data_IF_315782513739
#
_entry.id   IF_315782513739
#
_cell.length_a   1.000
_cell.length_b   1.000
_cell.length_c   1.000
_cell.angle_alpha   90.00
_cell.angle_beta   90.00
_cell.angle_gamma   90.00
#
_symmetry.space_group_name_H-M   'P 1'
#
loop_
_entity.id
_entity.type
_entity.pdbx_description
1 polymer ?
#
# COMPACT_ATOMS: atom_id res chain seq x y z
N UNK A 1 12.19 -11.48 -13.03
CA UNK A 1 12.99 -10.27 -13.73
C UNK A 1 12.42 -9.47 -12.79
N UNK A 2 13.80 -8.97 -12.02
CA UNK A 2 14.28 -8.58 -10.98
C UNK A 2 13.07 -7.41 -11.11
N UNK A 3 13.06 -6.79 -9.81
CA UNK A 3 12.31 -5.39 -8.80
C UNK A 3 13.93 -4.84 -9.04
N UNK A 4 14.11 -4.15 -9.83
CA UNK A 4 15.51 -3.44 -10.06
C UNK A 4 14.84 -1.93 -10.93
N UNK A 5 13.38 -1.71 -10.48
CA UNK A 5 12.73 -0.46 -10.90
C UNK A 5 13.54 0.64 -9.40
N UNK A 6 14.99 0.86 -10.16
CA UNK A 6 15.39 1.98 -9.67
C UNK A 6 14.76 2.88 -9.54
N UNK A 7 14.31 4.37 -8.67
CA UNK A 7 14.48 5.74 -9.02
C UNK A 7 15.79 6.29 -9.62
N UNK A 8 15.67 6.95 -11.07
CA UNK A 8 16.86 6.51 -12.15
C UNK A 8 16.76 7.94 -11.98
N UNK A 9 17.44 8.61 -11.25
CA UNK A 9 17.80 10.19 -11.24
C UNK A 9 17.75 11.02 -12.44
N UNK A 10 16.84 11.82 -12.36
CA UNK A 10 15.89 12.65 -13.32
C UNK A 10 16.76 14.34 -13.09
N UNK A 11 16.79 14.33 -11.92
CA UNK A 11 17.50 16.03 -11.25
C UNK A 11 18.79 16.15 -10.96
N UNK A 12 19.83 15.77 -11.33
CA UNK A 12 21.04 16.29 -11.23
C UNK A 12 22.31 15.62 -12.22
N UNK A 13 22.57 16.49 -12.86
CA UNK A 13 23.93 16.20 -13.62
C UNK A 13 24.72 15.05 -13.14
N UNK A 14 24.42 14.25 -13.96
CA UNK A 14 24.93 12.93 -13.92
C UNK A 14 26.48 12.34 -13.62
N UNK A 15 26.93 13.22 -13.80
CA UNK A 15 29.07 12.74 -13.48
C UNK A 15 28.92 13.18 -12.14
N UNK A 16 28.35 13.67 -11.41
CA UNK A 16 29.04 13.96 -10.09
C UNK A 16 28.16 12.81 -8.83
N UNK A 17 27.31 12.00 -9.27
CA UNK A 17 26.37 11.52 -8.43
C UNK A 17 26.50 10.17 -8.32
N UNK A 18 26.97 9.47 -9.46
CA UNK A 18 27.37 8.10 -9.97
C UNK A 18 28.45 7.77 -9.02
N UNK A 19 29.37 8.56 -8.63
CA UNK A 19 30.33 8.02 -7.71
C UNK A 19 30.20 7.91 -6.59
N UNK A 20 28.92 8.54 -5.30
CA UNK A 20 28.95 8.70 -4.35
C UNK A 20 27.22 8.03 -3.98
N UNK A 21 26.71 7.00 -4.79
CA UNK A 21 25.18 6.40 -4.74
C UNK A 21 25.58 4.77 -5.14
N UNK A 22 26.77 4.07 -5.51
CA UNK A 22 26.51 2.66 -5.76
C UNK A 22 26.64 1.74 -4.66
N UNK A 23 24.97 1.39 -5.08
CA UNK A 23 24.76 0.54 -3.62
C UNK A 23 25.57 -0.63 -3.37
N UNK A 24 26.21 -0.71 -4.27
CA UNK A 24 27.19 -1.75 -4.09
C UNK A 24 28.40 -1.94 -3.09
N UNK A 25 28.80 -0.72 -3.21
CA UNK A 25 29.37 -0.15 -1.98
C UNK A 25 28.78 0.09 -0.91
N UNK A 26 27.76 0.14 -0.58
CA UNK A 26 27.23 0.41 1.14
C UNK A 26 27.07 -0.80 1.41
N UNK A 27 26.44 -1.82 1.27
CA UNK A 27 25.91 -2.97 1.54
C UNK A 27 26.56 -4.22 0.85
N UNK A 28 27.22 -5.31 1.39
CA UNK A 28 27.62 -6.62 0.43
C UNK A 28 26.28 -7.54 -0.17
N UNK A 29 26.87 -7.95 -1.34
CA UNK A 29 25.59 -8.44 -2.13
C UNK A 29 24.85 -9.74 -1.09
N UNK A 30 25.75 -10.21 -0.60
CA UNK A 30 25.47 -11.25 0.14
C UNK A 30 24.26 -11.33 1.26
N UNK A 31 24.78 -9.99 2.10
CA UNK A 31 24.13 -9.20 3.26
C UNK A 31 22.69 -8.73 2.66
N UNK A 32 22.47 -8.15 1.43
CA UNK A 32 21.56 -7.48 0.50
C UNK A 32 20.63 -8.70 0.61
N UNK A 33 21.17 -9.85 -0.16
CA UNK A 33 20.19 -10.63 -0.27
C UNK A 33 19.70 -11.71 0.98
N UNK A 34 20.22 -11.79 2.26
CA UNK A 34 19.98 -12.46 3.58
C UNK A 34 18.85 -11.23 3.85
N UNK A 35 19.05 -9.74 3.71
CA UNK A 35 17.80 -8.69 4.16
C UNK A 35 16.80 -8.99 3.44
N UNK A 36 16.67 -9.30 1.92
CA UNK A 36 15.72 -9.74 0.88
C UNK A 36 14.67 -11.02 0.88
N UNK A 37 15.76 -11.97 1.48
CA UNK A 37 14.58 -13.34 1.97
C UNK A 37 13.32 -13.10 2.48
N UNK A 38 12.72 -13.78 1.70
CA UNK A 38 11.08 -13.94 1.68
C UNK A 38 10.37 -15.34 2.67
N UNK A 39 9.99 -15.11 3.18
CA UNK A 39 9.23 -16.72 3.92
C UNK A 39 7.87 -16.45 4.20
N UNK A 40 7.21 -17.60 3.82
CA UNK A 40 6.01 -18.24 3.47
C UNK A 40 4.92 -17.80 5.45
N UNK A 41 6.20 -18.36 6.00
CA UNK A 41 5.83 -18.52 7.24
C UNK A 41 5.82 -16.81 7.96
N UNK A 42 6.21 -15.79 7.65
CA UNK A 42 6.82 -14.85 7.85
C UNK A 42 5.22 -13.98 7.49
N UNK A 43 5.21 -14.37 6.34
CA UNK A 43 4.09 -13.78 5.31
C UNK A 43 2.72 -14.04 6.39
N UNK A 44 2.53 -15.52 6.59
CA UNK A 44 1.45 -15.99 7.35
C UNK A 44 1.01 -14.66 8.62
N UNK A 45 2.50 -15.35 9.30
CA UNK A 45 2.01 -14.15 10.64
C UNK A 45 1.66 -12.78 10.43
N UNK A 46 1.81 -12.21 9.58
CA UNK A 46 1.86 -10.89 9.29
C UNK A 46 0.49 -10.65 9.12
N UNK A 47 0.15 -11.60 8.22
CA UNK A 47 -1.16 -11.32 7.79
C UNK A 47 -2.57 -11.81 8.48
N UNK A 48 -2.38 -13.36 9.40
CA UNK A 48 -3.03 -13.67 10.28
C UNK A 48 -2.78 -12.24 11.45
N UNK A 49 -1.87 -11.93 12.26
CA UNK A 49 -1.80 -11.10 13.19
C UNK A 49 -2.63 -9.97 13.04
N UNK A 50 -2.54 -9.36 11.67
CA UNK A 50 -3.52 -8.06 11.50
C UNK A 50 -4.75 -8.42 11.25
N UNK A 51 -5.33 -9.33 10.97
CA UNK A 51 -6.78 -9.81 11.04
C UNK A 51 -7.21 -10.30 12.11
N UNK A 52 -6.66 -11.19 13.07
CA UNK A 52 -6.54 -11.34 14.57
C UNK A 52 -6.95 -9.87 14.80
N UNK A 53 -6.02 -9.13 14.65
CA UNK A 53 -6.22 -7.65 15.59
C UNK A 53 -7.69 -6.82 15.13
N UNK A 54 -8.07 -7.13 13.75
CA UNK A 54 -8.99 -6.23 13.00
C UNK A 54 -10.56 -7.11 14.16
N UNK A 55 -10.43 -8.26 13.90
CA UNK A 55 -11.55 -9.09 14.43
C UNK A 55 -11.65 -8.12 15.79
N UNK A 56 -10.58 -8.72 16.98
CA UNK A 56 -10.86 -8.59 18.06
C UNK A 56 -11.02 -7.10 18.52
N UNK A 57 -10.50 -6.06 17.51
CA UNK A 57 -10.92 -4.76 17.93
C UNK A 57 -12.65 -4.53 17.48
N UNK A 58 -13.15 -5.43 16.15
CA UNK A 58 -14.06 -5.37 15.49
C UNK A 58 -15.24 -6.31 16.91
N UNK A 59 -14.82 -7.09 17.62
CA UNK A 59 -15.63 -7.37 19.12
C UNK A 59 -15.73 -6.78 19.81
N UNK A 60 -14.48 -5.59 20.25
CA UNK A 60 -14.51 -4.98 21.32
C UNK A 60 -15.61 -3.77 20.93
N UNK A 61 -15.95 -3.38 19.71
CA UNK A 61 -15.91 -1.70 19.21
C UNK A 61 -17.76 -2.60 19.29
N UNK A 62 -17.78 -3.53 18.92
CA UNK A 62 -19.66 -3.93 19.00
C UNK A 62 -20.30 -3.97 20.19
N UNK A 63 -19.24 -4.62 21.75
CA UNK A 63 -19.83 -4.47 22.70
C UNK A 63 -19.53 -3.43 23.03
N UNK A 64 -19.38 -2.26 22.99
CA UNK A 64 -18.76 -0.86 23.40
C UNK A 64 -19.59 0.12 22.84
N UNK A 65 -20.72 -0.38 21.65
CA UNK A 65 -21.21 0.20 20.31
C UNK A 65 -22.22 1.53 20.94
N UNK A 66 -22.61 0.91 22.43
CA UNK A 66 -23.52 2.17 22.87
C UNK A 66 -22.96 2.91 24.55
N UNK A 67 -21.55 3.05 24.38
CA UNK A 67 -20.83 3.82 24.87
C UNK A 67 -19.91 4.94 24.23
N UNK A 68 -19.26 5.74 24.90
CA UNK A 68 -18.22 7.24 24.35
C UNK A 68 -16.83 6.34 23.93
N UNK A 69 -16.60 4.76 24.42
CA UNK A 69 -15.59 3.96 23.90
C UNK A 69 -15.81 4.03 22.53
N UNK A 70 -17.09 3.69 22.16
CA UNK A 70 -17.20 3.15 20.89
C UNK A 70 -16.53 3.77 19.60
N UNK A 71 -16.51 5.50 19.63
CA UNK A 71 -15.36 6.49 19.46
C UNK A 71 -14.11 6.06 19.53
N UNK A 72 -13.68 5.66 20.13
CA UNK A 72 -12.08 5.28 20.59
C UNK A 72 -11.33 3.91 19.82
N UNK A 73 -12.96 3.24 19.72
CA UNK A 73 -12.26 1.29 19.08
C UNK A 73 -12.89 1.50 18.06
N UNK A 74 -14.36 2.53 17.49
CA UNK A 74 -14.40 2.56 16.27
C UNK A 74 -12.98 3.19 15.30
N UNK A 75 -12.67 4.33 15.69
CA UNK A 75 -11.04 4.66 14.96
C UNK A 75 -10.23 3.76 15.24
N UNK A 76 -9.98 3.24 16.39
CA UNK A 76 -8.82 1.73 16.46
C UNK A 76 -9.06 1.06 14.76
N UNK A 77 -10.33 0.37 14.96
CA UNK A 77 -10.88 0.01 14.17
C UNK A 77 -10.47 0.40 12.66
N UNK A 78 -10.92 1.61 12.20
CA UNK A 78 -10.96 2.22 10.98
C UNK A 78 -9.23 2.53 9.87
N UNK A 79 -8.32 2.56 11.09
CA UNK A 79 -7.04 2.62 11.27
C UNK A 79 -6.57 1.10 10.97
N UNK A 80 -6.71 -0.04 11.32
CA UNK A 80 -6.61 -1.44 11.16
C UNK A 80 -7.09 -1.61 9.86
N UNK A 81 -8.39 -1.76 9.64
CA UNK A 81 -8.75 -1.49 8.38
C UNK A 81 -8.49 -0.64 7.06
N UNK A 82 -7.62 0.69 7.60
CA UNK A 82 -6.86 1.35 6.34
C UNK A 82 -6.14 0.47 5.94
N UNK A 83 -4.79 0.40 7.14
CA UNK A 83 -3.49 -0.53 6.67
C UNK A 83 -3.48 -2.12 6.09
N UNK A 84 -4.87 -2.50 5.76
CA UNK A 84 -5.04 -3.30 5.03
C UNK A 84 -4.49 -3.25 3.04
N UNK A 85 -4.82 -1.50 2.92
CA UNK A 85 -4.37 -1.46 1.59
C UNK A 85 -2.77 -1.33 2.14
N UNK A 86 -1.91 -0.96 3.04
CA UNK A 86 -0.49 -1.18 2.83
C UNK A 86 -0.14 -2.76 2.79
N UNK A 87 -0.96 -3.62 3.25
CA UNK A 87 -0.70 -4.94 2.87
C UNK A 87 -1.09 -5.35 1.49
N UNK A 88 -1.93 -4.88 1.34
CA UNK A 88 -2.44 -5.23 -0.59
C UNK A 88 -1.04 -4.24 -1.40
N UNK A 89 -0.49 -3.41 -1.14
CA UNK A 89 0.74 -2.73 -2.11
C UNK A 89 1.70 -3.56 -1.71
N UNK A 90 2.47 -4.06 -0.48
CA UNK A 90 3.37 -4.95 -0.34
C UNK A 90 3.04 -6.40 -1.35
N UNK A 91 1.94 -7.02 -1.24
CA UNK A 91 1.42 -8.12 -1.95
C UNK A 91 1.50 -7.95 -3.41
N UNK A 92 1.01 -6.26 -4.02
CA UNK A 92 1.46 -6.14 -5.41
C UNK A 92 2.52 -6.00 -5.82
N UNK A 93 3.77 -6.04 -4.81
CA UNK A 93 5.31 -6.12 -4.79
C UNK A 93 5.55 -7.26 -4.83
N UNK A 94 5.05 -8.57 -4.44
CA UNK A 94 5.53 -9.68 -4.03
C UNK A 94 5.78 -9.94 -3.20
N UNK A 95 5.98 -9.08 -1.93
CA UNK A 95 7.48 -9.24 -0.81
C UNK A 95 6.72 -10.02 0.42
N UNK A 96 5.56 -9.83 0.14
CA UNK A 96 5.49 -10.62 1.69
C UNK A 96 5.62 -11.81 1.95
N UNK A 97 4.97 -13.12 1.00
CA UNK A 97 4.97 -14.36 0.60
C UNK A 97 6.87 -14.36 -0.06
N UNK A 98 6.96 -15.49 -0.29
CA UNK A 98 8.27 -16.27 -1.26
C UNK A 98 7.91 -16.80 -1.97
N UNK A 99 6.15 -17.59 -2.01
CA UNK A 99 5.84 -18.08 -2.93
C UNK A 99 4.82 -16.94 -3.55
N UNK A 100 5.09 -16.81 -4.83
CA UNK A 100 4.61 -15.86 -5.63
C UNK A 100 2.82 -15.69 -6.32
N UNK A 101 2.06 -17.04 -5.74
CA UNK A 101 0.69 -17.07 -6.28
C UNK A 101 -0.19 -16.90 -4.82
N UNK A 102 0.45 -16.64 -3.70
CA UNK A 102 0.37 -16.43 -2.12
C UNK A 102 0.27 -14.84 -2.44
N UNK A 103 1.42 -13.97 -2.90
CA UNK A 103 0.95 -12.61 -3.32
C UNK A 103 0.31 -12.13 -3.92
N UNK A 104 -0.61 -13.02 -5.09
CA UNK A 104 -1.42 -12.59 -6.15
C UNK A 104 -2.89 -12.72 -5.46
N UNK A 105 -3.24 -14.62 -4.85
CA UNK A 105 -4.25 -14.66 -3.89
C UNK A 105 -4.38 -13.68 -2.50
N UNK A 106 -3.83 -13.64 -1.71
CA UNK A 106 -4.06 -12.22 -0.55
C UNK A 106 -4.47 -11.36 -1.17
N UNK A 107 -3.92 -10.62 -2.19
CA UNK A 107 -3.68 -9.61 -2.97
C UNK A 107 -5.06 -9.01 -3.14
N UNK A 108 -5.78 -10.19 -4.48
CA UNK A 108 -6.96 -10.14 -5.02
C UNK A 108 -8.15 -9.84 -3.98
N UNK A 109 -7.78 -10.94 -2.43
CA UNK A 109 -8.68 -11.51 -1.63
C UNK A 109 -8.71 -9.73 -0.74
N UNK A 110 -7.82 -9.40 -0.62
CA UNK A 110 -7.71 -8.02 0.02
C UNK A 110 -8.05 -6.55 -1.00
N UNK A 111 -8.03 -6.74 -2.21
CA UNK A 111 -8.59 -5.94 -2.95
C UNK A 111 -9.85 -6.10 -2.98
N UNK A 112 -10.85 -7.05 -2.78
CA UNK A 112 -12.16 -7.14 -3.07
C UNK A 112 -12.63 -6.37 -1.90
N UNK A 113 -12.11 -6.68 -0.61
CA UNK A 113 -12.59 -5.74 0.72
C UNK A 113 -12.56 -4.19 0.45
N UNK A 114 -11.41 -4.06 0.06
CA UNK A 114 -10.91 -2.82 0.04
C UNK A 114 -11.88 -1.95 -1.11
N UNK A 115 -12.81 -2.75 -2.19
CA UNK A 115 -12.91 -2.26 -2.93
C UNK A 115 -12.26 -1.77 -4.35
N UNK A 116 -10.91 -2.39 -4.36
CA UNK A 116 -9.64 -1.89 -5.12
C UNK A 116 -9.09 -3.13 -5.73
N UNK A 117 -9.47 -3.73 -6.97
CA UNK A 117 -8.69 -4.58 -7.35
C UNK A 117 -7.43 -4.19 -7.81
N UNK A 118 -6.70 -5.65 -6.96
CA UNK A 118 -5.29 -5.55 -7.01
C UNK A 118 -5.08 -5.60 -8.35
N UNK A 119 -5.39 -6.06 -9.40
CA UNK A 119 -4.44 -5.89 -10.71
C UNK A 119 -4.83 -4.64 -11.57
N UNK A 120 -5.46 -4.09 -10.88
CA UNK A 120 -5.39 -2.43 -11.65
C UNK A 120 -5.25 -1.58 -10.66
N UNK A 121 -4.76 -1.72 -9.08
CA UNK A 121 -3.77 -1.33 -8.75
C UNK A 121 -2.17 -1.39 -8.88
N UNK A 122 -1.73 -2.68 -9.10
CA UNK A 122 -0.52 -3.13 -9.44
C UNK A 122 -0.25 -2.55 -10.55
N UNK A 123 -1.07 -2.05 -11.44
CA UNK A 123 -0.21 -1.68 -12.99
C UNK A 123 -0.64 -0.04 -12.34
N UNK A 124 -1.38 0.60 -11.71
CA UNK A 124 -1.82 2.05 -11.52
C UNK A 124 -0.05 2.48 -10.69
N UNK A 125 0.10 1.46 -9.86
CA UNK A 125 1.25 1.58 -8.84
C UNK A 125 2.66 1.43 -9.43
N UNK A 126 2.80 0.15 -10.82
CA UNK A 126 4.27 0.09 -11.19
C UNK A 126 4.24 1.31 -12.10
N UNK A 127 3.53 1.61 -12.77
CA UNK A 127 3.03 3.02 -13.63
C UNK A 127 3.80 4.26 -12.50
N UNK A 128 3.24 4.59 -11.58
CA UNK A 128 3.99 5.76 -10.49
C UNK A 128 4.85 5.22 -10.05
N UNK A 129 5.72 4.16 -9.98
CA UNK A 129 6.89 4.04 -9.60
C UNK A 129 7.88 3.88 -10.76
N UNK A 130 7.35 4.07 -12.25
CA UNK A 130 8.13 3.98 -13.51
C UNK A 130 8.33 6.00 -13.97
N UNK A 131 7.21 6.52 -13.30
CA UNK A 131 6.53 7.99 -13.76
C UNK A 131 6.68 8.96 -12.84
N UNK A 132 7.26 8.23 -11.63
CA UNK A 132 6.94 9.62 -10.52
C UNK A 132 7.42 10.64 -10.39
N UNK A 133 6.04 11.42 -9.99
CA UNK A 133 6.56 12.89 -9.90
C UNK A 133 6.12 13.03 -11.36
N UNK A 134 5.83 12.57 -12.47
CA UNK A 134 5.23 13.04 -14.04
C UNK A 134 3.92 13.27 -14.10
N UNK A 135 3.53 14.56 -14.02
CA UNK A 135 1.96 15.05 -13.98
C UNK A 135 1.14 14.38 -14.97
N UNK A 136 1.61 13.82 -15.81
CA UNK A 136 1.13 13.60 -17.38
C UNK A 136 0.83 11.94 -17.00
N UNK A 137 2.12 11.39 -16.53
CA UNK A 137 1.69 10.16 -16.26
C UNK A 137 2.14 9.35 -15.07
N UNK A 138 1.89 10.06 -14.28
CA UNK A 138 1.87 9.84 -12.79
C UNK A 138 0.41 9.62 -12.18
N UNK A 139 -0.69 8.37 -12.58
CA UNK A 139 -1.96 8.47 -11.72
C UNK A 139 -1.85 8.53 -10.85
N UNK A 140 -1.28 8.56 -9.76
CA UNK A 140 -1.43 8.57 -8.17
C UNK A 140 -1.27 10.20 -7.92
N UNK A 141 -0.75 11.12 -8.42
CA UNK A 141 -0.27 12.25 -8.32
C UNK A 141 -1.65 13.07 -7.81
N UNK A 142 -1.82 13.54 -7.03
CA UNK A 142 -3.07 14.59 -6.70
C UNK A 142 -3.31 15.90 -7.51
N UNK A 143 -4.42 16.02 -8.39
CA UNK A 143 -3.83 16.89 -9.29
C UNK A 143 -5.37 18.10 -9.04
N UNK A 144 -5.43 18.21 -7.95
CA UNK A 144 -6.91 19.34 -7.43
C UNK A 144 -6.01 20.16 -6.40
N UNK A 145 -6.65 21.60 -6.15
CA UNK A 145 -6.23 22.15 -5.46
C UNK A 145 -5.80 22.04 -4.15
N UNK A 146 -5.03 22.00 -3.12
CA UNK A 146 -5.36 21.21 -1.92
C UNK A 146 -6.00 22.59 -0.94
N UNK A 147 -7.22 22.84 -0.62
CA UNK A 147 -7.96 23.34 0.54
C UNK A 147 -8.18 22.81 1.17
N UNK A 148 -8.98 23.60 2.71
CA UNK A 148 -8.97 23.13 3.88
C UNK A 148 -10.12 22.17 3.71
N UNK A 149 -11.06 22.34 3.47
CA UNK A 149 -12.37 21.41 3.10
C UNK A 149 -11.96 20.32 1.73
N UNK A 150 -11.07 20.50 0.97
CA UNK A 150 -10.59 18.58 0.58
C UNK A 150 -9.75 18.70 1.01
N UNK A 151 -9.01 19.41 2.06
CA UNK A 151 -8.05 18.14 3.20
C UNK A 151 -8.84 17.43 4.14
N UNK A 152 -10.06 17.98 4.65
CA UNK A 152 -10.79 17.17 6.03
C UNK A 152 -11.29 16.45 5.00
N UNK A 153 -12.23 16.25 3.51
CA UNK A 153 -12.80 15.61 2.93
C UNK A 153 -12.05 14.15 2.60
N UNK A 154 -10.94 14.44 2.98
CA UNK A 154 -9.88 13.43 2.36
C UNK A 154 -9.12 12.58 3.49
N UNK A 155 -9.16 13.86 4.77
CA UNK A 155 -8.73 13.10 6.09
C UNK A 155 -9.24 11.97 6.84
N UNK A 156 -10.98 12.47 6.48
CA UNK A 156 -11.89 11.53 6.90
C UNK A 156 -12.35 10.44 5.68
N UNK A 157 -11.16 10.33 5.01
CA UNK A 157 -11.90 9.44 3.90
C UNK A 157 -13.10 9.49 3.14
N UNK A 158 -13.55 10.08 2.87
CA UNK A 158 -14.61 10.85 2.45
C UNK A 158 -14.70 10.76 1.03
N UNK A 159 -13.43 11.53 0.34
CA UNK A 159 -13.28 11.26 -1.59
C UNK A 159 -12.52 9.98 -1.33
N UNK A 160 -11.79 8.89 -0.96
CA UNK A 160 -11.64 8.54 -0.88
C UNK A 160 -12.67 7.13 -1.34
N UNK A 161 -13.64 6.98 -0.73
CA UNK A 161 -14.65 6.30 -0.58
C UNK A 161 -15.23 6.22 -1.71
N UNK A 162 -16.10 7.60 -1.56
CA UNK A 162 -16.57 7.92 -2.77
C UNK A 162 -16.15 7.83 -4.20
N UNK A 163 -14.53 8.06 -4.59
CA UNK A 163 -14.12 7.57 -5.71
C UNK A 163 -13.90 6.24 -5.92
N UNK A 164 -13.76 5.60 -4.29
CA UNK A 164 -13.85 3.74 -5.20
C UNK A 164 -15.32 3.15 -5.53
N UNK A 165 -16.21 3.61 -5.12
CA UNK A 165 -17.37 3.56 -5.21
C UNK A 165 -17.97 4.26 -6.60
N UNK A 166 -17.86 4.99 -6.90
CA UNK A 166 -18.33 6.12 -8.02
C UNK A 166 -17.49 5.37 -9.30
N UNK A 167 -15.60 4.51 -9.36
CA UNK A 167 -15.28 4.71 -10.09
C UNK A 167 -15.80 2.41 -10.18
N UNK A 168 -16.58 1.80 -9.18
CA UNK A 168 -17.09 0.59 -9.46
C UNK A 168 -18.17 0.87 -10.76
N UNK A 169 -19.16 1.67 -10.74
CA UNK A 169 -20.47 2.27 -11.28
C UNK A 169 -19.96 2.66 -12.84
N UNK A 170 -18.65 3.43 -12.83
CA UNK A 170 -18.43 4.20 -14.25
C UNK A 170 -17.67 2.91 -14.93
N UNK A 171 -17.24 1.94 -14.75
CA UNK A 171 -16.18 0.64 -15.41
C UNK A 171 -17.15 -1.07 -15.13
N UNK A 172 -18.25 -0.60 -15.42
CA UNK A 172 -19.41 -1.81 -15.47
C UNK A 172 -20.26 -1.24 -16.62
#
# INVERSE_FOLDING_TARGET
VGSEMCIRDRFIDGKNMQENFSRRELIEPSELRRLNEKSNFMGFFQLFSHLIAILLISVLHYKLIYSWWSLASGFALGVLINFLYAGQHELSHGTVFKTFKLNEFFGRIIGFFMLFPRDFDQIMHFAHHKWTQDWEKDGELVREPFTIKTYLLWFWGVTYWRNRIVGIFRRA
#
